data_IF_480415038291
#
_entry.id   IF_480415038291
#
_cell.length_a   1.000
_cell.length_b   1.000
_cell.length_c   1.000
_cell.angle_alpha   90.00
_cell.angle_beta   90.00
_cell.angle_gamma   90.00
#
_symmetry.space_group_name_H-M   'P 1'
#
loop_
_entity.id
_entity.type
_entity.pdbx_description
1 polymer ?
#
# COMPACT_ATOMS: atom_id res chain seq x y z
N UNK A 1 43.31 16.17 -19.54
CA UNK A 1 42.02 16.89 -19.79
C UNK A 1 40.94 16.34 -18.85
N UNK A 2 40.57 15.77 -17.79
CA UNK A 2 39.38 14.84 -17.15
C UNK A 2 38.56 15.43 -17.10
N UNK A 3 37.08 14.52 -18.60
CA UNK A 3 36.00 15.87 -18.54
C UNK A 3 35.18 15.32 -17.54
N UNK A 4 34.96 16.14 -16.21
CA UNK A 4 34.17 15.66 -15.03
C UNK A 4 32.90 15.73 -15.58
N UNK A 5 32.59 14.63 -16.17
CA UNK A 5 30.76 14.17 -16.53
C UNK A 5 30.00 14.66 -15.07
N UNK A 6 29.25 15.50 -15.24
CA UNK A 6 28.29 15.93 -14.21
C UNK A 6 27.49 15.13 -13.97
N UNK A 7 27.47 14.27 -12.81
CA UNK A 7 26.62 13.50 -12.73
C UNK A 7 25.19 13.87 -12.17
N UNK A 8 24.44 13.60 -13.51
CA UNK A 8 22.96 14.40 -13.39
C UNK A 8 22.66 13.27 -11.85
N UNK A 9 22.74 13.59 -11.28
CA UNK A 9 21.74 13.17 -9.41
C UNK A 9 20.65 13.47 -9.70
N UNK A 10 19.70 12.01 -10.68
CA UNK A 10 18.61 11.77 -10.64
C UNK A 10 17.73 12.14 -9.44
N UNK A 11 17.14 13.30 -9.60
CA UNK A 11 16.17 13.87 -8.82
C UNK A 11 15.18 12.79 -8.12
N UNK A 12 15.14 13.37 -6.78
CA UNK A 12 15.10 12.23 -5.78
C UNK A 12 13.84 11.22 -6.03
N UNK A 13 13.90 10.35 -6.25
CA UNK A 13 12.72 9.03 -5.98
C UNK A 13 11.27 9.53 -4.79
N UNK A 14 12.47 10.04 -3.78
CA UNK A 14 11.33 10.63 -2.69
C UNK A 14 10.43 11.40 -2.62
N UNK A 15 10.12 12.45 -3.58
CA UNK A 15 9.46 13.24 -3.92
C UNK A 15 8.72 12.79 -5.23
N UNK A 16 8.31 11.52 -5.71
CA UNK A 16 7.44 10.97 -6.80
C UNK A 16 6.59 10.42 -6.23
N UNK A 17 6.90 9.74 -4.75
CA UNK A 17 5.79 8.70 -3.61
C UNK A 17 4.84 10.06 -3.09
N UNK A 18 4.59 10.87 -2.75
CA UNK A 18 3.31 11.84 -2.36
C UNK A 18 3.02 12.83 -3.74
N UNK A 19 3.24 12.58 -4.71
CA UNK A 19 2.27 12.92 -5.69
C UNK A 19 1.03 11.73 -6.22
N UNK A 20 1.71 10.32 -6.27
CA UNK A 20 0.82 9.13 -7.21
C UNK A 20 -0.24 9.35 -5.54
N UNK A 21 0.20 9.65 -4.54
CA UNK A 21 -1.04 9.09 -3.07
C UNK A 21 -2.07 10.39 -3.25
N UNK A 22 -1.12 11.58 -3.60
CA UNK A 22 -1.94 13.33 -3.24
C UNK A 22 -3.19 13.10 -4.37
N UNK A 23 -2.52 12.85 -5.62
CA UNK A 23 -3.55 12.27 -7.08
C UNK A 23 -4.52 11.61 -6.92
N UNK A 24 -4.23 10.46 -5.88
CA UNK A 24 -5.41 9.09 -5.72
C UNK A 24 -6.33 9.64 -4.63
N UNK A 25 -6.08 10.20 -3.48
CA UNK A 25 -6.93 11.11 -2.61
C UNK A 25 -7.29 12.21 -3.25
N UNK A 26 -6.79 13.22 -4.02
CA UNK A 26 -7.95 14.24 -4.22
C UNK A 26 -8.72 13.65 -5.53
N UNK A 27 -8.70 12.75 -6.56
CA UNK A 27 -9.30 12.09 -7.53
C UNK A 27 -10.72 11.91 -6.37
N UNK A 28 -10.49 10.43 -5.63
CA UNK A 28 -11.29 10.00 -4.57
C UNK A 28 -12.54 11.10 -4.09
N UNK A 29 -11.94 12.49 -3.40
CA UNK A 29 -12.19 13.61 -2.58
C UNK A 29 -13.47 14.05 -4.12
N UNK A 30 -12.56 14.27 -4.69
CA UNK A 30 -13.83 15.44 -6.13
C UNK A 30 -14.92 14.56 -6.55
N UNK A 31 -14.73 12.57 -6.69
CA UNK A 31 -15.34 11.68 -6.79
C UNK A 31 -16.50 11.37 -5.82
N UNK A 32 -16.64 11.49 -4.83
CA UNK A 32 -16.95 11.23 -3.98
C UNK A 32 -17.96 12.56 -3.67
N UNK A 33 -17.77 14.09 -3.23
CA UNK A 33 -18.36 15.52 -3.30
C UNK A 33 -18.93 15.31 -4.43
N UNK A 34 -18.42 14.92 -5.39
CA UNK A 34 -19.80 14.93 -7.22
C UNK A 34 -20.98 13.90 -6.80
N UNK A 35 -20.83 13.15 -5.90
CA UNK A 35 -21.81 11.68 -5.79
C UNK A 35 -22.71 11.86 -4.44
N UNK A 36 -22.21 12.99 -4.00
CA UNK A 36 -23.55 13.17 -2.73
C UNK A 36 -24.49 14.42 -2.54
N UNK A 37 -25.72 13.26 -2.30
CA UNK A 37 -26.83 13.99 -1.78
C UNK A 37 -27.82 13.25 -1.05
N UNK A 38 -27.90 14.41 -0.23
CA UNK A 38 -28.62 13.84 0.96
C UNK A 38 -29.95 13.08 0.49
N UNK A 39 -30.50 11.79 0.49
CA UNK A 39 -31.82 10.91 -0.05
C UNK A 39 -32.81 11.36 1.51
N UNK A 40 -33.34 11.66 0.53
CA UNK A 40 -34.84 12.85 1.34
C UNK A 40 -35.63 11.84 2.17
N UNK A 41 -35.28 10.24 1.93
CA UNK A 41 -36.05 9.11 2.40
C UNK A 41 -36.66 8.79 3.57
N UNK A 42 -36.94 7.60 4.21
CA UNK A 42 -37.12 7.50 5.57
C UNK A 42 -36.23 7.63 6.24
N UNK A 43 -35.91 8.16 7.31
CA UNK A 43 -34.70 8.27 8.35
C UNK A 43 -33.97 7.21 8.43
N UNK A 44 -33.87 6.01 8.33
CA UNK A 44 -33.27 4.93 8.72
C UNK A 44 -32.70 4.87 7.18
N UNK A 45 -32.94 4.70 6.06
CA UNK A 45 -32.34 5.11 4.82
C UNK A 45 -31.70 6.08 4.31
N UNK A 46 -31.77 7.22 4.82
CA UNK A 46 -30.89 8.24 5.38
C UNK A 46 -29.91 8.32 6.02
N UNK A 47 -30.26 7.87 7.32
CA UNK A 47 -28.98 7.53 8.16
C UNK A 47 -27.85 6.62 7.70
N UNK A 48 -28.24 5.40 6.79
CA UNK A 48 -27.03 4.13 6.25
C UNK A 48 -26.91 5.46 5.70
N UNK A 49 -27.36 5.94 4.03
CA UNK A 49 -26.33 6.41 3.47
C UNK A 49 -25.32 7.54 3.95
N UNK A 50 -26.00 8.11 4.74
CA UNK A 50 -24.87 8.94 5.00
C UNK A 50 -23.38 8.33 6.15
N UNK A 51 -23.84 7.44 6.33
CA UNK A 51 -23.14 6.41 7.15
C UNK A 51 -21.83 5.78 6.02
N UNK A 52 -22.53 5.45 5.26
CA UNK A 52 -21.93 4.63 3.76
C UNK A 52 -21.17 5.62 3.09
N UNK A 53 -20.92 6.88 2.74
CA UNK A 53 -20.67 7.68 2.07
C UNK A 53 -19.44 8.19 3.23
N UNK A 54 -19.83 8.23 4.36
CA UNK A 54 -18.59 8.85 5.33
C UNK A 54 -17.64 7.57 5.04
N UNK A 55 -18.33 6.29 5.26
CA UNK A 55 -17.07 4.91 5.50
C UNK A 55 -16.60 4.62 4.49
N UNK A 56 -17.41 4.20 3.12
CA UNK A 56 -16.81 3.68 2.20
C UNK A 56 -15.92 4.39 1.64
N UNK A 57 -15.50 5.34 1.29
CA UNK A 57 -14.24 6.47 1.01
C UNK A 57 -12.97 5.91 1.85
N UNK A 58 -12.97 5.59 2.99
CA UNK A 58 -12.33 5.32 4.36
C UNK A 58 -12.05 3.62 3.75
N UNK A 59 -12.67 2.53 3.25
CA UNK A 59 -13.02 1.62 3.45
C UNK A 59 -12.03 1.63 1.80
N UNK A 60 -12.54 2.21 1.31
CA UNK A 60 -11.49 2.16 -0.53
C UNK A 60 -10.47 2.79 -0.37
N UNK A 61 -10.01 3.64 0.12
CA UNK A 61 -8.54 4.05 0.62
C UNK A 61 -7.60 3.04 1.14
N UNK A 62 -8.26 2.51 1.89
CA UNK A 62 -7.27 1.16 2.85
C UNK A 62 -7.09 0.30 1.92
N UNK A 63 -8.17 -0.21 1.11
CA UNK A 63 -7.59 -1.56 0.23
C UNK A 63 -6.40 -0.58 -1.04
N UNK A 64 -7.25 0.76 -1.56
CA UNK A 64 -5.91 0.92 -2.30
C UNK A 64 -4.67 0.94 -1.95
N UNK A 65 -4.36 1.59 -0.73
CA UNK A 65 -3.45 1.89 0.01
C UNK A 65 -2.65 0.27 0.50
N UNK A 66 -3.42 -0.60 0.35
CA UNK A 66 -2.44 -2.06 0.53
C UNK A 66 -2.25 -2.47 -0.77
N UNK A 67 -3.04 -2.00 -1.82
CA UNK A 67 -2.69 -2.96 -3.24
C UNK A 67 -1.49 -2.25 -4.09
N UNK A 68 -1.60 -0.78 -3.52
CA UNK A 68 -0.37 -0.09 -4.41
C UNK A 68 1.03 -0.22 -3.66
N UNK A 69 1.06 -0.62 -2.05
CA UNK A 69 1.86 -0.98 -1.48
C UNK A 69 2.52 -1.91 -1.68
N UNK A 70 3.89 -2.49 -2.23
CA UNK A 70 4.26 -4.18 -2.69
C UNK A 70 4.62 -4.32 -1.39
N UNK A 71 5.01 -3.67 -0.64
CA UNK A 71 6.03 -4.10 0.61
C UNK A 71 4.84 -4.95 1.80
N UNK A 72 3.88 -3.94 1.25
CA UNK A 72 2.65 -4.39 2.32
C UNK A 72 1.85 -6.14 1.83
N UNK A 73 2.19 -5.73 0.60
CA UNK A 73 1.32 -7.14 -0.29
C UNK A 73 2.57 -8.51 0.06
N UNK A 74 3.93 -8.30 -0.14
CA UNK A 74 5.02 -9.28 -0.22
C UNK A 74 4.82 -9.45 1.67
N UNK A 75 4.23 -8.69 2.89
CA UNK A 75 4.15 -8.92 4.25
C UNK A 75 2.97 -10.21 4.37
N UNK A 76 1.75 -9.69 3.64
CA UNK A 76 0.25 -10.31 3.76
C UNK A 76 0.74 -11.68 2.94
N UNK A 77 1.11 -11.80 1.69
CA UNK A 77 2.11 -12.71 1.09
C UNK A 77 2.58 -13.89 2.43
N UNK A 78 3.41 -13.71 3.16
CA UNK A 78 4.20 -14.08 4.11
C UNK A 78 2.83 -14.76 5.36
N UNK A 79 1.88 -13.73 5.55
CA UNK A 79 1.23 -14.38 6.95
C UNK A 79 0.14 -14.84 6.61
N UNK A 80 -0.04 -14.94 5.37
CA UNK A 80 -1.58 -15.28 5.27
C UNK A 80 -1.30 -16.86 5.10
N UNK A 81 -0.04 -17.41 4.31
CA UNK A 81 0.32 -18.53 4.92
C UNK A 81 -0.44 -19.82 6.13
N UNK A 82 -0.65 -20.58 5.64
CA UNK A 82 -1.76 -21.20 7.10
C UNK A 82 -0.82 -22.29 7.56
N UNK A 83 0.29 -22.78 7.23
CA UNK A 83 1.95 -23.20 8.18
C UNK A 83 2.33 -22.22 9.52
N UNK A 84 2.35 -21.13 8.90
CA UNK A 84 3.21 -20.17 9.60
C UNK A 84 1.80 -19.60 10.93
N UNK A 85 0.48 -19.79 10.48
CA UNK A 85 -0.96 -19.87 11.54
C UNK A 85 -1.13 -20.46 12.29
N UNK A 86 -0.91 -22.05 11.94
CA UNK A 86 -1.44 -23.21 12.59
C UNK A 86 -0.28 -23.40 13.49
N UNK A 87 1.28 -23.19 14.08
CA UNK A 87 2.16 -23.72 14.56
C UNK A 87 2.32 -25.07 14.67
N UNK A 88 1.89 -26.38 14.47
CA UNK A 88 2.07 -27.39 14.21
C UNK A 88 3.27 -27.65 13.66
N UNK A 89 4.19 -27.79 14.34
CA UNK A 89 5.31 -27.81 14.28
C UNK A 89 5.87 -29.07 13.37
N UNK A 90 4.77 -29.87 12.66
CA UNK A 90 4.88 -31.26 12.16
C UNK A 90 5.42 -31.29 10.79
N UNK A 91 5.31 -30.19 10.13
CA UNK A 91 5.54 -30.20 8.99
C UNK A 91 7.11 -30.08 8.63
N UNK A 92 7.22 -29.06 9.55
CA UNK A 92 9.43 -29.17 9.35
C UNK A 92 9.97 -30.00 10.30
N UNK A 93 9.52 -30.96 10.73
CA UNK A 93 10.38 -32.06 11.18
C UNK A 93 10.27 -32.77 11.01
N UNK A 94 9.87 -33.51 9.81
CA UNK A 94 9.89 -35.06 9.22
C UNK A 94 10.71 -34.91 7.91
N UNK A 95 11.57 -33.57 7.79
CA UNK A 95 11.95 -33.82 6.21
C UNK A 95 11.69 -33.98 5.01
N UNK A 96 10.27 -33.16 4.52
CA UNK A 96 9.44 -33.36 4.18
C UNK A 96 9.80 -32.24 3.11
N UNK A 97 10.44 -31.36 2.92
CA UNK A 97 10.64 -30.25 2.43
C UNK A 97 11.04 -30.47 0.72
N UNK A 98 11.40 -31.82 0.61
CA UNK A 98 11.79 -31.84 -1.35
C UNK A 98 10.99 -31.76 -1.85
N UNK A 99 9.39 -31.87 -1.27
CA UNK A 99 7.96 -31.82 -2.00
C UNK A 99 7.64 -30.72 -2.72
N UNK A 100 7.52 -29.95 -3.63
CA UNK A 100 7.13 -28.31 -4.54
C UNK A 100 5.71 -28.46 -3.99
N UNK A 101 4.90 -29.45 -3.33
CA UNK A 101 3.56 -28.93 -3.15
C UNK A 101 3.40 -28.53 -1.24
N UNK A 102 4.23 -28.48 -0.87
CA UNK A 102 3.88 -27.92 0.50
C UNK A 102 3.36 -26.34 0.19
N UNK A 103 2.06 -26.03 0.17
CA UNK A 103 1.54 -24.62 0.28
C UNK A 103 1.89 -23.75 0.87
N UNK A 104 2.87 -23.83 1.79
CA UNK A 104 3.64 -23.14 2.96
C UNK A 104 5.19 -22.13 2.38
N UNK A 105 5.44 -23.18 1.18
CA UNK A 105 6.77 -22.85 0.44
C UNK A 105 6.28 -22.83 -0.79
N UNK A 106 5.31 -21.37 -1.04
CA UNK A 106 5.93 -20.67 -2.12
C UNK A 106 7.34 -20.17 -2.12
N UNK A 107 8.40 -20.51 -2.69
CA UNK A 107 9.75 -20.11 -2.69
C UNK A 107 10.41 -20.76 -1.16
N UNK A 108 10.17 -22.34 -0.89
CA UNK A 108 10.97 -23.00 -0.13
C UNK A 108 11.44 -22.48 1.64
N UNK A 109 10.99 -21.53 2.01
CA UNK A 109 11.18 -21.33 3.06
C UNK A 109 10.61 -20.69 4.05
N UNK A 110 10.01 -21.75 4.89
CA UNK A 110 9.10 -21.47 6.42
C UNK A 110 9.82 -20.56 6.78
N UNK A 111 9.38 -18.98 7.25
CA UNK A 111 9.85 -18.05 7.96
C UNK A 111 9.17 -18.23 9.25
N UNK A 112 9.78 -18.55 10.20
CA UNK A 112 9.72 -19.45 11.81
C UNK A 112 10.58 -18.36 12.03
N UNK A 113 9.72 -17.36 12.60
CA UNK A 113 10.42 -16.38 13.69
C UNK A 113 10.89 -16.85 15.23
N UNK A 114 12.27 -16.61 15.06
CA UNK A 114 12.69 -17.77 16.26
C UNK A 114 13.05 -17.37 17.08
N UNK A 115 12.35 -15.73 17.41
CA UNK A 115 12.22 -15.32 18.68
C UNK A 115 10.86 -14.07 18.17
N UNK A 116 9.88 -14.01 19.54
CA UNK A 116 9.22 -12.85 19.12
C UNK A 116 9.81 -11.37 19.44
N UNK A 117 10.51 -11.44 19.98
CA UNK A 117 11.93 -10.51 20.65
C UNK A 117 12.89 -9.50 19.45
N UNK A 118 13.26 -10.19 18.28
CA UNK A 118 13.76 -10.00 17.46
C UNK A 118 13.87 -8.94 16.60
N UNK A 119 15.23 -7.87 15.97
CA UNK A 119 15.00 -7.07 15.15
C UNK A 119 13.86 -6.66 14.06
N UNK A 120 13.50 -8.07 13.55
CA UNK A 120 12.72 -8.15 12.35
C UNK A 120 11.59 -8.12 13.19
N UNK A 121 11.18 -8.99 13.94
CA UNK A 121 9.67 -8.25 14.46
C UNK A 121 9.29 -6.58 14.91
N UNK A 122 10.30 -6.08 15.35
CA UNK A 122 10.77 -4.89 15.31
C UNK A 122 9.89 -3.76 13.79
N UNK A 123 11.17 -4.23 13.04
CA UNK A 123 10.98 -4.40 11.40
C UNK A 123 9.69 -4.32 11.16
N UNK A 124 9.09 -5.14 11.22
CA UNK A 124 7.69 -5.35 10.76
C UNK A 124 6.34 -4.77 11.11
N UNK A 125 6.64 -4.66 12.72
CA UNK A 125 5.77 -3.70 13.49
C UNK A 125 6.18 -2.42 13.13
N UNK A 126 6.98 -1.86 12.41
CA UNK A 126 7.33 -0.06 12.50
C UNK A 126 6.99 0.29 11.10
N UNK A 127 6.93 -1.13 10.08
CA UNK A 127 6.28 -0.91 8.78
C UNK A 127 4.81 -1.09 9.00
N UNK A 128 3.83 -1.66 9.56
CA UNK A 128 2.71 -2.29 10.12
C UNK A 128 2.22 -0.76 10.62
N UNK A 129 2.78 0.37 11.15
CA UNK A 129 2.58 1.14 11.90
C UNK A 129 2.75 2.24 11.50
N UNK A 130 3.89 2.38 10.44
CA UNK A 130 3.99 3.74 9.36
C UNK A 130 2.51 3.34 8.69
N UNK A 131 2.33 2.51 8.36
CA UNK A 131 1.27 2.03 7.43
C UNK A 131 0.28 2.80 7.73
N UNK A 132 -0.63 1.88 8.83
CA UNK A 132 -1.57 2.26 9.46
C UNK A 132 -1.90 3.65 9.72
N UNK A 133 -0.49 4.47 10.26
CA UNK A 133 -0.66 5.80 10.45
C UNK A 133 -0.92 6.73 8.96
N UNK A 134 -0.41 5.59 7.68
CA UNK A 134 -0.65 6.73 6.87
C UNK A 134 -1.99 6.70 6.43
N UNK A 135 -2.84 5.67 6.33
CA UNK A 135 -4.41 5.31 6.18
C UNK A 135 -4.79 5.68 7.07
N UNK A 136 -4.71 6.02 8.22
CA UNK A 136 -5.38 6.71 9.25
C UNK A 136 -5.65 8.03 8.72
N UNK A 137 -4.56 8.58 8.50
CA UNK A 137 -4.56 10.24 8.10
C UNK A 137 -4.80 10.35 6.96
N UNK A 138 -5.53 9.61 5.66
CA UNK A 138 -5.52 9.93 4.74
C UNK A 138 -6.83 9.71 4.81
N UNK A 139 -7.73 8.88 5.73
CA UNK A 139 -8.92 8.51 6.33
C UNK A 139 -9.65 9.86 6.80
N UNK A 140 -8.64 10.17 7.66
CA UNK A 140 -9.22 11.44 8.62
C UNK A 140 -9.31 12.56 8.06
N UNK A 141 -8.52 12.35 6.95
CA UNK A 141 -8.89 14.12 5.74
C UNK A 141 -9.91 14.10 5.11
N UNK A 142 -10.00 12.91 4.80
CA UNK A 142 -11.68 12.73 4.14
C UNK A 142 -12.65 12.94 5.28
N UNK A 143 -12.58 12.61 6.29
CA UNK A 143 -13.49 12.81 7.23
C UNK A 143 -13.92 14.16 7.56
N UNK A 144 -12.58 14.98 7.38
CA UNK A 144 -12.50 16.42 7.75
C UNK A 144 -13.18 17.19 6.28
N UNK A 145 -12.40 16.90 5.66
CA UNK A 145 -13.46 17.24 4.12
C UNK A 145 -14.74 17.53 4.42
N UNK A 146 -15.60 16.50 4.33
CA UNK A 146 -17.08 15.85 4.35
C UNK A 146 -17.48 16.93 5.38
N UNK A 147 -16.31 16.88 6.60
CA UNK A 147 -17.34 17.94 8.13
C UNK A 147 -17.25 19.71 7.84
N UNK A 148 -16.20 20.02 6.62
CA UNK A 148 -15.54 20.85 6.63
C UNK A 148 -17.05 21.47 5.72
N UNK A 149 -17.30 20.71 4.57
CA UNK A 149 -18.67 21.07 3.49
C UNK A 149 -19.66 20.95 4.33
N UNK A 150 -20.23 20.46 5.34
CA UNK A 150 -20.82 20.07 5.92
C UNK A 150 -22.48 19.95 5.95
N UNK A 151 -22.38 19.50 4.60
CA UNK A 151 -23.54 18.75 3.86
C UNK A 151 -24.19 17.33 4.44
N UNK A 152 -22.91 16.19 4.60
CA UNK A 152 -22.76 14.71 5.42
C UNK A 152 -23.82 15.34 6.81
N UNK A 153 -23.03 15.94 7.69
CA UNK A 153 -23.27 16.60 9.10
C UNK A 153 -24.44 16.53 8.81
N UNK A 154 -24.97 18.65 8.24
CA UNK A 154 -26.50 18.50 8.08
C UNK A 154 -27.36 17.47 8.26
N UNK A 155 -27.24 16.69 7.04
CA UNK A 155 -28.12 15.54 6.79
C UNK A 155 -28.28 14.34 7.68
N UNK A 156 -27.15 14.08 8.74
CA UNK A 156 -27.75 13.45 9.57
C UNK A 156 -27.77 14.21 10.45
N UNK A 157 -27.65 15.00 10.82
CA UNK A 157 -28.75 16.19 12.10
C UNK A 157 -29.87 16.33 12.17
N UNK A 158 -30.29 16.49 10.46
CA UNK A 158 -32.25 17.16 10.66
C UNK A 158 -32.30 15.83 10.50
N UNK A 159 -32.17 14.22 10.28
CA UNK A 159 -32.53 12.77 10.57
C UNK A 159 -32.80 12.80 11.90
N UNK A 160 -31.88 13.21 12.82
CA UNK A 160 -31.72 12.61 14.19
C UNK A 160 -32.81 13.78 15.26
N UNK A 161 -33.11 15.02 14.10
CA UNK A 161 -33.99 15.95 14.93
C UNK A 161 -35.68 15.77 14.51
N UNK A 162 -36.07 14.56 13.87
CA UNK A 162 -37.43 13.84 13.68
C UNK A 162 -37.88 14.36 12.34
N UNK A 163 -37.28 14.97 12.04
CA UNK A 163 -37.62 15.22 10.05
C UNK A 163 -37.73 13.92 9.54
N UNK A 164 -39.01 13.84 8.86
CA UNK A 164 -39.50 12.53 8.11
C UNK A 164 -39.27 12.58 6.22
N UNK A 165 -38.61 12.68 5.65
CA UNK A 165 -38.94 12.18 3.82
C UNK A 165 -38.87 13.79 3.43
N UNK A 166 -39.26 14.58 2.74
CA UNK A 166 -39.21 15.82 1.64
C UNK A 166 -39.37 16.61 2.62
N UNK A 167 -39.57 16.64 4.00
CA UNK A 167 -39.70 17.91 4.83
C UNK A 167 -38.84 17.93 5.70
N UNK A 168 -37.87 17.11 5.58
CA UNK A 168 -36.47 17.19 6.06
C UNK A 168 -35.57 19.11 5.40
N UNK A 169 -34.80 19.81 6.50
CA UNK A 169 -34.48 20.67 6.00
C UNK A 169 -33.58 20.80 4.99
N UNK A 170 -32.53 19.79 4.94
CA UNK A 170 -31.78 19.42 3.83
C UNK A 170 -31.92 19.01 2.61
N UNK A 171 -33.51 19.17 2.17
CA UNK A 171 -33.99 18.58 1.17
C UNK A 171 -34.99 19.47 0.31
N UNK A 172 -34.71 20.48 1.13
CA UNK A 172 -35.88 22.11 0.71
C UNK A 172 -35.29 22.63 -0.49
N UNK A 173 -35.52 22.74 -1.67
CA UNK A 173 -34.90 23.92 -2.37
C UNK A 173 -35.69 25.61 -2.01
N UNK A 174 -36.04 25.71 -0.68
CA UNK A 174 -36.35 27.13 -0.40
C UNK A 174 -36.77 26.83 1.46
N UNK A 175 -35.82 26.77 2.22
CA UNK A 175 -35.93 26.58 3.51
C UNK A 175 -36.54 27.97 3.46
N UNK A 176 -37.41 27.80 4.71
CA UNK A 176 -38.13 28.61 5.72
C UNK A 176 -37.03 29.97 6.28
N UNK A 177 -37.19 30.99 7.05
CA UNK A 177 -36.05 31.87 7.45
C UNK A 177 -35.49 31.01 8.63
N UNK A 178 -36.01 30.33 9.56
CA UNK A 178 -35.72 29.51 10.83
C UNK A 178 -35.19 28.17 10.67
N UNK A 179 -35.99 27.82 9.25
CA UNK A 179 -34.63 26.80 8.93
C UNK A 179 -33.38 26.77 8.31
N UNK A 180 -33.21 27.93 7.93
CA UNK A 180 -32.33 28.68 7.33
C UNK A 180 -31.02 28.68 8.62
N UNK A 181 -31.61 29.53 9.29
CA UNK A 181 -31.08 30.39 10.75
C UNK A 181 -30.14 28.61 11.40
N UNK A 182 -31.38 27.61 11.58
CA UNK A 182 -30.73 26.13 11.74
C UNK A 182 -29.87 25.59 11.12
N UNK A 183 -29.93 25.73 9.58
CA UNK A 183 -28.92 25.40 8.62
C UNK A 183 -27.50 25.74 8.98
N UNK A 184 -27.22 27.24 8.84
CA UNK A 184 -25.79 27.41 9.42
C UNK A 184 -25.76 27.53 10.84
N UNK A 185 -26.46 26.89 11.86
CA UNK A 185 -25.92 26.73 13.10
C UNK A 185 -25.28 25.20 12.66
N UNK A 186 -25.97 24.58 11.99
CA UNK A 186 -25.45 23.38 11.87
C UNK A 186 -24.35 23.11 11.18
N UNK A 187 -24.06 23.63 9.71
CA UNK A 187 -22.69 24.26 9.08
C UNK A 187 -21.72 24.42 9.56
N UNK A 188 -21.92 25.90 10.72
CA UNK A 188 -20.97 26.58 11.68
C UNK A 188 -20.52 25.17 12.62
N UNK A 189 -21.14 24.32 13.21
CA UNK A 189 -20.85 22.90 14.68
C UNK A 189 -20.15 22.17 13.81
N UNK A 190 -20.32 21.93 12.53
CA UNK A 190 -19.38 21.10 11.29
C UNK A 190 -18.44 21.42 11.50
N UNK A 191 -18.25 22.76 10.87
CA UNK A 191 -16.77 23.43 10.39
C UNK A 191 -15.90 23.33 12.03
N UNK A 192 -16.69 23.62 12.74
CA UNK A 192 -16.04 23.73 14.19
C UNK A 192 -15.36 22.18 14.43
N UNK A 193 -16.35 21.12 14.74
CA UNK A 193 -15.81 19.66 15.12
C UNK A 193 -14.46 19.38 13.67
N UNK A 194 -14.48 19.96 12.33
CA UNK A 194 -13.95 19.58 11.42
C UNK A 194 -12.26 20.40 11.75
N UNK A 195 -12.65 21.69 13.00
CA UNK A 195 -11.00 22.66 12.61
C UNK A 195 -10.34 21.52 14.24
N UNK A 196 -11.66 21.04 14.98
CA UNK A 196 -10.54 20.52 16.43
C UNK A 196 -10.33 18.99 15.86
N UNK A 197 -10.52 18.03 14.95
CA UNK A 197 -9.80 17.26 14.82
C UNK A 197 -8.96 17.15 13.65
N UNK A 198 -8.85 18.65 13.22
CA UNK A 198 -7.43 18.99 12.50
C UNK A 198 -6.37 19.43 13.48
N UNK A 199 -6.89 20.17 14.33
CA UNK A 199 -5.83 20.37 14.94
C UNK A 199 -5.16 19.49 16.18
N UNK A 200 -6.48 17.92 16.59
CA UNK A 200 -5.90 16.58 17.17
C UNK A 200 -5.00 15.77 16.11
N UNK A 201 -5.38 16.07 15.31
CA UNK A 201 -4.91 14.94 14.14
C UNK A 201 -2.91 15.82 13.81
N UNK A 202 -2.89 17.22 13.75
CA UNK A 202 -1.83 17.72 13.76
C UNK A 202 -1.06 17.58 15.26
N UNK A 203 -1.49 17.65 16.40
CA UNK A 203 -0.72 16.98 17.70
C UNK A 203 -0.23 15.68 17.56
N UNK A 204 -0.99 14.84 17.06
CA UNK A 204 -0.51 13.07 17.45
C UNK A 204 -0.14 12.88 16.25
N UNK A 205 0.63 13.63 15.19
CA UNK A 205 1.70 13.72 14.15
C UNK A 205 2.68 14.24 14.64
N UNK A 206 2.63 15.26 15.32
CA UNK A 206 4.05 15.54 15.87
C UNK A 206 4.25 14.79 17.06
N UNK A 207 3.22 14.54 18.26
CA UNK A 207 3.36 13.37 18.83
C UNK A 207 4.42 12.54 18.50
N UNK A 208 3.46 11.49 17.02
CA UNK A 208 4.28 10.46 16.91
C UNK A 208 5.42 10.44 16.04
N UNK A 209 5.82 11.87 15.54
CA UNK A 209 7.17 11.53 14.97
C UNK A 209 8.20 11.73 15.82
N UNK A 210 7.72 12.37 16.84
CA UNK A 210 8.71 13.33 18.07
C UNK A 210 8.84 11.98 18.93
N UNK A 211 8.05 10.63 19.05
CA UNK A 211 8.31 9.55 19.51
C UNK A 211 9.05 8.33 18.92
N UNK A 212 9.15 8.44 17.32
CA UNK A 212 9.64 7.68 16.91
C UNK A 212 11.30 8.17 15.97
N UNK A 213 11.28 9.70 16.32
CA UNK A 213 12.91 10.15 16.25
C UNK A 213 13.59 10.16 17.58
N UNK A 214 13.02 10.12 18.19
CA UNK A 214 13.74 9.35 19.73
C UNK A 214 14.90 8.03 19.55
N UNK A 215 13.52 7.25 19.09
CA UNK A 215 14.62 5.78 19.34
C UNK A 215 15.80 5.61 17.76
N UNK A 216 15.83 6.42 16.74
CA UNK A 216 17.32 6.45 15.85
C UNK A 216 17.98 7.41 15.82
N UNK A 217 18.78 7.39 15.77
CA UNK A 217 20.20 8.73 15.59
C UNK A 217 19.38 9.00 14.27
N UNK A 218 19.34 10.44 13.96
CA UNK A 218 19.40 11.00 12.84
C UNK A 218 19.72 10.80 11.76
N UNK A 219 20.93 10.66 11.69
CA UNK A 219 22.40 10.42 10.61
C UNK A 219 22.04 9.28 10.35
N UNK A 220 21.45 8.07 11.25
CA UNK A 220 22.00 6.67 11.08
C UNK A 220 20.59 6.32 9.99
N UNK A 221 19.57 6.93 10.37
CA UNK A 221 17.97 6.95 9.41
C UNK A 221 18.21 7.41 8.39
N UNK A 222 18.76 8.83 8.13
CA UNK A 222 19.14 9.68 7.14
C UNK A 222 19.85 8.34 5.84
N UNK A 223 21.12 7.89 6.81
CA UNK A 223 22.09 7.02 5.77
C UNK A 223 21.69 5.72 5.43
N UNK A 224 20.61 5.02 6.03
CA UNK A 224 20.18 3.94 6.11
C UNK A 224 19.23 4.14 4.68
N UNK A 225 18.55 5.22 5.06
CA UNK A 225 17.38 5.62 3.49
C UNK A 225 17.97 5.84 2.22
N UNK A 226 19.18 6.74 2.06
CA UNK A 226 20.13 6.79 1.22
C UNK A 226 20.76 5.53 0.90
N UNK A 227 21.37 4.58 1.30
CA UNK A 227 21.80 3.14 1.28
C UNK A 227 20.38 2.45 0.88
N UNK A 228 18.98 1.99 1.20
CA UNK A 228 18.00 1.40 0.61
C UNK A 228 17.99 2.25 -0.72
N UNK A 229 18.09 3.47 -1.09
CA UNK A 229 17.43 3.84 -2.10
C UNK A 229 18.32 4.00 -3.31
N UNK A 230 19.95 3.83 -2.91
CA UNK A 230 21.01 3.52 -4.16
C UNK A 230 21.09 1.96 -4.22
N UNK A 231 20.83 1.32 -3.51
CA UNK A 231 21.07 -0.07 -3.43
C UNK A 231 19.64 -0.82 -4.31
N UNK A 232 18.46 0.25 -3.98
CA UNK A 232 17.00 -0.46 -4.80
C UNK A 232 17.30 0.16 -6.22
N UNK A 233 17.64 1.60 -6.62
CA UNK A 233 18.05 1.80 -7.84
C UNK A 233 18.56 1.00 -8.73
N UNK A 234 20.50 0.48 -7.84
CA UNK A 234 21.20 -0.28 -8.74
C UNK A 234 20.81 -1.47 -8.78
N UNK A 235 20.12 -2.47 -7.61
CA UNK A 235 19.31 -3.80 -7.97
C UNK A 235 18.54 -3.67 -9.36
N UNK A 236 17.73 -2.96 -9.30
CA UNK A 236 16.82 -2.59 -10.48
C UNK A 236 17.28 -2.77 -11.72
N UNK A 237 18.89 -1.58 -11.50
CA UNK A 237 19.14 -1.73 -12.83
C UNK A 237 19.93 -3.31 -13.52
N UNK A 238 20.18 -3.65 -12.67
CA UNK A 238 21.00 -5.15 -12.66
C UNK A 238 20.14 -6.28 -13.32
N UNK A 239 18.95 -6.12 -12.28
CA UNK A 239 17.72 -7.07 -12.87
C UNK A 239 17.49 -6.56 -14.35
N UNK A 240 17.43 -5.23 -14.86
CA UNK A 240 16.78 -4.98 -16.06
C UNK A 240 17.63 -5.82 -16.84
N UNK A 241 19.04 -5.57 -16.92
CA UNK A 241 20.13 -6.01 -18.04
C UNK A 241 20.32 -7.22 -18.11
N UNK A 242 20.11 -8.10 -17.12
CA UNK A 242 20.23 -9.42 -16.70
C UNK A 242 18.36 -10.39 -17.59
N UNK A 243 17.53 -9.37 -16.99
CA UNK A 243 16.01 -9.92 -17.94
C UNK A 243 16.39 -9.83 -19.32
N UNK A 244 16.88 -8.50 -19.85
CA UNK A 244 16.97 -8.34 -21.66
C UNK A 244 18.09 -9.35 -21.77
N UNK A 245 19.17 -9.26 -21.29
CA UNK A 245 20.11 -10.15 -21.50
C UNK A 245 19.39 -12.31 -21.72
N UNK A 246 18.89 -12.34 -20.81
CA UNK A 246 18.30 -13.27 -21.00
C UNK A 246 17.05 -13.07 -21.61
N UNK A 247 16.26 -12.55 -22.00
CA UNK A 247 15.45 -12.50 -23.28
C UNK A 247 16.51 -12.75 -24.42
N UNK A 248 17.08 -12.16 -24.59
CA UNK A 248 17.90 -11.92 -26.08
C UNK A 248 18.77 -13.48 -26.29
N UNK A 249 19.07 -14.29 -25.38
CA UNK A 249 19.64 -15.75 -25.49
C UNK A 249 17.86 -16.33 -25.68
N UNK A 250 17.06 -16.53 -24.88
CA UNK A 250 16.03 -16.98 -25.51
C UNK A 250 15.20 -16.48 -26.94
N UNK A 251 15.46 -15.58 -27.42
CA UNK A 251 14.44 -14.99 -28.54
C UNK A 251 16.22 -15.37 -29.87
N UNK A 252 17.09 -15.78 -29.60
CA UNK A 252 18.15 -16.03 -30.24
C UNK A 252 17.99 -17.52 -30.39
N UNK A 253 17.82 -18.03 -29.75
CA UNK A 253 17.52 -19.63 -29.52
C UNK A 253 16.47 -20.24 -30.06
N UNK A 254 15.01 -19.53 -30.03
CA UNK A 254 13.93 -19.64 -30.76
C UNK A 254 14.14 -19.62 -32.20
N UNK A 255 14.79 -18.33 -32.80
CA UNK A 255 15.21 -17.95 -33.63
C UNK A 255 15.97 -19.04 -34.76
N UNK A 256 17.26 -19.49 -33.81
CA UNK A 256 17.68 -20.83 -34.44
C UNK A 256 17.24 -21.91 -34.56
N UNK A 257 16.02 -22.64 -33.47
CA UNK A 257 15.04 -23.32 -33.85
C UNK A 257 14.24 -22.96 -35.12
N UNK A 258 13.96 -22.06 -35.49
CA UNK A 258 12.90 -21.66 -36.54
C UNK A 258 13.63 -21.80 -38.25
N UNK A 259 14.96 -21.66 -37.82
CA UNK A 259 15.59 -21.41 -39.12
C UNK A 259 16.19 -23.01 -39.32
N UNK A 260 16.30 -24.15 -38.28
CA UNK A 260 17.08 -25.62 -38.39
C UNK A 260 15.40 -25.74 -38.82
N UNK A 261 14.31 -25.41 -38.71
CA UNK A 261 13.39 -26.52 -39.02
C UNK A 261 12.70 -26.19 -40.28
N UNK A 262 13.08 -24.93 -40.49
CA UNK A 262 13.02 -24.60 -42.32
C UNK A 262 13.89 -25.43 -43.31
N UNK A 263 14.98 -25.67 -42.97
CA UNK A 263 15.69 -26.70 -43.68
C UNK A 263 15.93 -28.11 -43.31
N UNK A 264 15.02 -28.75 -42.22
CA UNK A 264 14.67 -29.95 -41.96
C UNK A 264 13.12 -30.27 -42.39
N UNK A 265 12.48 -29.79 -42.39
CA UNK A 265 11.22 -29.62 -43.28
C UNK A 265 10.19 -31.07 -44.09
N UNK A 266 11.58 -32.12 -44.36
CA UNK A 266 11.52 -33.25 -44.80
C UNK A 266 10.69 -34.16 -43.56
N UNK A 267 11.37 -34.36 -41.86
CA UNK A 267 11.27 -35.11 -41.40
C UNK A 267 11.40 -34.93 -40.16
N UNK A 268 10.03 -34.94 -39.14
CA UNK A 268 10.51 -35.40 -37.71
C UNK A 268 10.03 -33.61 -37.01
N UNK A 269 8.90 -33.78 -36.14
CA UNK A 269 8.38 -32.96 -35.15
C UNK A 269 9.05 -32.84 -34.25
N UNK A 270 9.97 -31.83 -33.48
CA UNK A 270 11.16 -31.81 -32.64
C UNK A 270 11.15 -30.78 -31.42
N UNK A 271 10.45 -31.79 -30.08
CA UNK A 271 9.85 -30.95 -29.18
C UNK A 271 11.32 -29.53 -28.53
N UNK A 272 10.82 -28.44 -28.36
CA UNK A 272 11.25 -27.58 -27.49
C UNK A 272 11.36 -27.75 -26.06
N UNK A 273 13.06 -28.10 -25.63
CA UNK A 273 12.74 -28.33 -24.11
C UNK A 273 13.28 -27.03 -23.73
N UNK A 274 12.33 -26.40 -22.58
CA UNK A 274 12.69 -25.64 -22.51
C UNK A 274 13.91 -25.76 -21.42
N UNK A 275 15.26 -24.95 -20.70
CA UNK A 275 16.15 -25.12 -19.54
C UNK A 275 15.34 -24.18 -18.53
N UNK A 276 14.78 -25.12 -17.53
CA UNK A 276 14.50 -24.32 -16.21
C UNK A 276 15.72 -23.67 -15.59
N UNK A 277 15.39 -22.69 -14.91
CA UNK A 277 16.48 -21.97 -14.15
C UNK A 277 17.04 -22.96 -12.97
N UNK A 278 18.39 -22.81 -12.95
CA UNK A 278 19.26 -24.00 -12.20
C UNK A 278 18.18 -23.47 -10.85
N UNK A 279 18.09 -24.46 -9.69
CA UNK A 279 18.20 -24.21 -8.18
C UNK A 279 18.92 -23.11 -7.30
N UNK A 280 20.06 -23.07 -7.90
CA UNK A 280 20.80 -21.65 -7.72
C UNK A 280 20.29 -20.33 -7.69
N UNK A 281 20.01 -20.23 -9.28
CA UNK A 281 19.62 -18.83 -9.18
C UNK A 281 18.14 -18.58 -8.61
N UNK A 282 16.95 -19.52 -8.85
CA UNK A 282 15.62 -19.31 -7.84
C UNK A 282 16.37 -18.94 -6.16
N UNK A 283 17.21 -19.68 -5.42
CA UNK A 283 17.22 -19.27 -4.29
C UNK A 283 17.92 -18.18 -3.89
N UNK A 284 18.99 -17.57 -4.61
CA UNK A 284 19.28 -16.06 -4.84
C UNK A 284 18.29 -15.02 -5.22
N UNK A 285 17.50 -15.37 -6.04
CA UNK A 285 16.07 -14.08 -6.01
C UNK A 285 15.21 -13.89 -5.06
N UNK A 286 15.31 -15.59 -4.34
CA UNK A 286 14.31 -15.35 -2.68
C UNK A 286 15.38 -14.77 -2.24
N UNK A 287 16.66 -14.65 -1.66
CA UNK A 287 17.39 -13.63 -0.76
C UNK A 287 17.05 -12.23 -1.18
N UNK A 288 17.09 -12.40 -2.67
CA UNK A 288 16.80 -10.57 -2.58
C UNK A 288 15.69 -9.94 -2.43
N UNK A 289 14.71 -10.94 -2.44
CA UNK A 289 13.19 -10.46 -2.61
C UNK A 289 12.97 -10.02 -0.90
N UNK A 290 13.83 -10.75 -0.10
CA UNK A 290 13.56 -10.46 1.32
C UNK A 290 13.45 -8.92 1.48
N UNK A 291 12.29 -8.47 2.31
CA UNK A 291 11.93 -7.05 2.61
C UNK A 291 13.42 -6.38 3.30
N UNK A 292 14.01 -7.23 4.19
CA UNK A 292 15.08 -6.51 4.91
C UNK A 292 16.09 -6.91 4.69
N UNK A 293 16.69 -7.32 3.43
CA UNK A 293 17.77 -7.80 2.44
C UNK A 293 18.63 -6.63 2.49
N UNK A 294 18.32 -5.63 2.84
CA UNK A 294 19.59 -4.15 3.12
C UNK A 294 20.09 -4.55 4.73
N UNK A 295 19.24 -4.96 5.29
CA UNK A 295 19.81 -5.25 6.84
C UNK A 295 20.85 -6.75 7.05
N UNK A 296 20.66 -7.81 6.02
CA UNK A 296 21.02 -9.13 6.06
C UNK A 296 22.55 -8.41 5.77
N UNK A 297 22.66 -8.13 4.19
CA UNK A 297 24.37 -7.55 3.94
C UNK A 297 25.19 -7.24 4.84
N UNK A 298 25.06 -6.48 5.70
CA UNK A 298 25.62 -5.79 6.58
C UNK A 298 26.33 -6.70 7.71
N UNK A 299 25.60 -8.00 7.75
CA UNK A 299 26.18 -8.57 8.82
C UNK A 299 27.06 -10.15 8.33
N UNK A 300 27.56 -10.06 6.71
CA UNK A 300 28.06 -11.16 6.23
C UNK A 300 29.62 -10.71 6.01
N UNK A 301 29.84 -9.53 6.32
CA UNK A 301 31.31 -9.17 6.61
C UNK A 301 31.35 -8.55 7.69
N UNK A 302 31.26 -8.76 9.23
CA UNK A 302 31.27 -8.30 10.39
C UNK A 302 31.94 -9.97 11.44
#
# INVERSE_FOLDING_TARGET
MARNSACQTPLDPVRRLPVKTGITVLVTVVFFKCLFSCPCASPEETAVHCWLYLLLPVGITFFLVILVDTQLLKLCQCYVCRCCARAESRCCAAGCCDSVECCCCAAGYCYRPTHCCGEEVRYCCALLGTYLRRVFCASALWIVVALIDGDWYVCIRTVTAGGTGQQQIACKDLPTPEEAETLRKYNSESRIIALIIILGLSFLLVVSTAITSRWKPYYKSVFEAYVEQETAAKLEEKLHERAVERAKLLSESALRCVHSQHENSGQGEGHIQYQPLTETDENMWRRISHPAFHLLGVRIHS
#
